data_IF_351878941527
#
_entry.id   IF_351878941527
#
_cell.length_a   1.000
_cell.length_b   1.000
_cell.length_c   1.000
_cell.angle_alpha   90.00
_cell.angle_beta   90.00
_cell.angle_gamma   90.00
#
_symmetry.space_group_name_H-M   'P 1'
#
loop_
_entity.id
_entity.type
_entity.pdbx_description
1 polymer ?
#
# COMPACT_ATOMS: atom_id res chain seq x y z
N UNK A 1 -2.87 10.25 -3.35
CA UNK A 1 -3.44 10.12 -1.95
C UNK A 1 -2.91 10.37 -0.47
N UNK A 2 -3.57 10.39 0.51
CA UNK A 2 -3.02 10.52 2.27
C UNK A 2 -3.67 9.88 2.89
N UNK A 3 -3.80 8.73 4.07
CA UNK A 3 -4.55 8.13 4.70
C UNK A 3 -3.79 8.45 6.02
N UNK A 4 -4.69 8.71 6.99
CA UNK A 4 -3.86 8.68 8.43
C UNK A 4 -4.02 7.24 9.22
N UNK A 5 -3.50 7.01 9.83
CA UNK A 5 -2.92 5.50 10.36
C UNK A 5 -2.62 5.98 11.88
N UNK A 6 -3.85 6.14 12.22
CA UNK A 6 -3.54 5.82 14.33
C UNK A 6 -2.39 4.46 14.38
N UNK A 7 -1.47 3.99 15.04
CA UNK A 7 -0.81 2.46 15.67
C UNK A 7 -0.40 3.55 17.21
N UNK A 8 -0.79 2.17 17.70
CA UNK A 8 -0.61 2.94 19.30
C UNK A 8 0.93 1.97 19.75
N UNK A 9 1.76 3.53 20.12
CA UNK A 9 3.08 3.14 20.51
C UNK A 9 4.62 2.97 19.99
N UNK A 10 5.11 4.24 20.06
CA UNK A 10 6.46 3.92 20.09
C UNK A 10 7.15 3.51 18.41
N UNK A 11 7.49 4.14 17.81
CA UNK A 11 8.53 3.92 16.49
C UNK A 11 8.10 2.43 15.75
N UNK A 12 7.54 2.81 14.87
CA UNK A 12 6.79 2.09 13.57
C UNK A 12 8.46 1.11 13.27
N UNK A 13 9.15 0.21 13.61
CA UNK A 13 9.80 -0.85 13.52
C UNK A 13 9.74 -1.71 12.19
N UNK A 14 9.62 -0.83 10.98
CA UNK A 14 8.72 -1.75 10.16
C UNK A 14 10.56 -2.39 9.76
N UNK A 15 9.91 -3.55 9.94
CA UNK A 15 10.94 -4.60 9.05
C UNK A 15 10.65 -5.18 7.65
N UNK A 16 11.84 -5.45 7.10
CA UNK A 16 11.74 -5.78 5.25
C UNK A 16 10.81 -7.16 5.48
N UNK A 17 10.69 -8.06 6.25
CA UNK A 17 9.47 -9.14 6.36
C UNK A 17 8.49 -8.47 5.99
N UNK A 18 7.78 -7.35 6.07
CA UNK A 18 6.29 -6.58 5.74
C UNK A 18 6.39 -6.28 4.63
N UNK A 19 6.88 -6.15 3.95
CA UNK A 19 7.12 -5.28 2.23
C UNK A 19 7.18 -6.47 1.71
N UNK A 20 5.73 -6.10 0.94
CA UNK A 20 4.69 -7.52 0.16
C UNK A 20 4.99 -7.16 -1.05
N UNK A 21 5.61 -8.16 -1.97
CA UNK A 21 5.55 -7.98 -3.57
C UNK A 21 4.34 -7.65 -4.22
N UNK A 22 3.23 -8.31 -3.22
CA UNK A 22 1.75 -7.99 -4.19
C UNK A 22 0.98 -6.54 -3.81
N UNK A 23 1.99 -5.48 -3.38
CA UNK A 23 1.60 -3.96 -3.52
C UNK A 23 1.15 -3.39 -1.98
N UNK A 24 1.20 -4.11 -0.91
CA UNK A 24 1.13 -3.67 0.33
C UNK A 24 2.18 -3.71 1.41
N UNK A 25 2.15 -2.56 2.44
CA UNK A 25 2.89 -3.36 3.70
C UNK A 25 2.04 -3.66 4.63
N UNK A 26 2.21 -4.91 5.38
CA UNK A 26 1.74 -5.41 6.60
C UNK A 26 2.41 -4.71 7.73
N UNK A 27 1.16 -4.56 8.78
CA UNK A 27 1.69 -4.03 9.93
C UNK A 27 2.30 -5.34 11.10
N UNK A 28 2.11 -6.73 10.04
CA UNK A 28 1.75 -7.39 11.51
C UNK A 28 2.52 -8.56 10.29
N UNK A 29 2.90 -9.96 10.81
CA UNK A 29 2.94 -10.94 10.30
C UNK A 29 2.12 -11.51 8.88
N UNK A 30 2.76 -10.99 7.24
CA UNK A 30 1.54 -11.26 6.17
C UNK A 30 0.84 -12.56 6.19
N UNK A 31 -0.04 -12.87 6.01
CA UNK A 31 -0.39 -14.43 5.69
C UNK A 31 -0.26 -14.72 4.30
N UNK A 32 -0.63 -15.88 3.96
CA UNK A 32 -0.68 -16.45 2.44
C UNK A 32 -1.34 -15.75 1.87
N UNK A 33 -1.16 -15.86 0.37
CA UNK A 33 -1.71 -15.06 -0.48
C UNK A 33 -3.59 -15.45 -0.54
N UNK A 34 -3.93 -16.52 -0.83
CA UNK A 34 -5.08 -16.96 -0.59
C UNK A 34 -5.77 -16.24 0.47
N UNK A 35 -5.23 -15.45 1.94
CA UNK A 35 -6.21 -14.90 2.40
C UNK A 35 -6.34 -13.16 2.45
N UNK A 36 -5.63 -12.94 1.55
CA UNK A 36 -5.42 -11.54 0.86
C UNK A 36 -5.99 -10.90 -0.70
N UNK A 37 -5.40 -11.71 -0.98
CA UNK A 37 -5.62 -11.52 -2.92
C UNK A 37 -7.25 -11.49 -2.94
N UNK A 38 -7.55 -10.32 -3.59
CA UNK A 38 -9.13 -10.09 -3.83
C UNK A 38 -10.02 -9.96 -2.17
N UNK A 39 -9.46 -9.86 -1.55
CA UNK A 39 -9.87 -9.83 -0.04
C UNK A 39 -9.49 -8.62 1.20
N UNK A 40 -9.88 -7.46 0.34
CA UNK A 40 -10.13 -6.31 0.94
C UNK A 40 -11.37 -5.83 1.41
N UNK A 41 -11.74 -5.47 3.24
CA UNK A 41 -10.37 -5.87 4.10
C UNK A 41 -10.15 -7.25 4.75
N UNK A 42 -8.47 -7.24 4.73
CA UNK A 42 -7.72 -7.90 5.51
C UNK A 42 -7.97 -8.10 6.75
N UNK A 43 -7.93 -9.23 7.10
CA UNK A 43 -7.86 -9.88 8.40
C UNK A 43 -7.04 -9.54 9.30
N UNK A 44 -5.92 -8.69 8.79
CA UNK A 44 -4.93 -8.26 9.64
C UNK A 44 -4.62 -7.32 9.15
N UNK A 45 -3.37 -6.61 9.62
CA UNK A 45 -3.05 -4.93 9.39
C UNK A 45 -2.23 -4.91 8.10
N UNK A 46 -2.58 -3.93 7.65
CA UNK A 46 -1.96 -3.55 6.04
C UNK A 46 -2.55 -2.39 5.56
N UNK A 47 -1.45 -1.81 5.12
CA UNK A 47 -1.51 -0.69 4.32
C UNK A 47 -1.04 -0.78 2.26
N UNK A 48 -2.45 -1.04 1.87
CA UNK A 48 -2.54 -1.60 0.37
C UNK A 48 -2.35 -0.57 -0.47
N UNK A 49 -1.34 -0.15 -1.59
CA UNK A 49 -1.51 0.87 -2.47
C UNK A 49 -1.90 0.20 -3.88
N UNK A 50 -1.62 -0.71 -4.35
CA UNK A 50 -1.83 -1.18 -5.31
C UNK A 50 -1.94 -3.18 -4.74
N UNK A 51 -3.22 -3.65 -4.42
CA UNK A 51 -3.04 -4.99 -3.47
C UNK A 51 -3.03 -5.63 -5.26
N UNK A 52 -2.68 -6.93 -5.58
CA UNK A 52 -2.98 -7.62 -6.41
C UNK A 52 -1.93 -8.86 -6.65
N UNK A 53 -2.06 -9.94 -7.66
CA UNK A 53 -1.52 -10.83 -7.91
C UNK A 53 -0.20 -10.29 -8.65
N UNK A 54 0.40 -10.02 -8.15
CA UNK A 54 1.95 -9.32 -8.53
C UNK A 54 2.89 -10.19 -9.04
N UNK A 55 3.48 -10.02 -9.89
CA UNK A 55 4.78 -11.26 -10.52
C UNK A 55 5.92 -10.88 -9.51
N UNK A 56 6.25 -11.76 -9.23
CA UNK A 56 7.44 -12.00 -8.19
C UNK A 56 8.70 -12.74 -9.19
N UNK A 57 8.54 -13.12 -10.00
CA UNK A 57 9.97 -13.97 -10.17
C UNK A 57 10.98 -13.03 -10.89
N UNK A 58 12.08 -13.97 -10.62
CA UNK A 58 13.41 -13.30 -10.65
C UNK A 58 13.49 -12.19 -12.23
N UNK A 59 14.17 -10.95 -12.07
CA UNK A 59 13.91 -9.75 -13.02
C UNK A 59 13.04 -9.18 -13.62
N UNK A 60 11.46 -9.70 -12.86
CA UNK A 60 11.09 -8.98 -13.53
C UNK A 60 10.19 -8.04 -11.99
N UNK A 61 10.34 -6.50 -12.61
CA UNK A 61 10.00 -5.50 -11.42
C UNK A 61 11.01 -5.75 -9.95
N UNK A 62 10.80 -4.75 -9.45
CA UNK A 62 11.60 -4.78 -7.93
C UNK A 62 10.84 -3.76 -6.94
N UNK A 63 11.12 -4.20 -5.71
CA UNK A 63 10.74 -3.13 -4.89
C UNK A 63 12.38 -2.73 -3.75
N UNK A 64 12.46 -1.52 -3.79
CA UNK A 64 12.96 -0.94 -3.10
C UNK A 64 12.08 -0.31 -1.98
N UNK A 65 13.03 -0.22 -1.05
CA UNK A 65 12.42 0.62 0.38
C UNK A 65 13.82 1.22 1.14
N UNK A 66 13.61 2.21 1.82
CA UNK A 66 14.59 3.07 2.57
C UNK A 66 13.52 4.12 3.91
N UNK A 67 14.53 4.37 4.70
CA UNK A 67 14.24 4.77 5.79
C UNK A 67 15.18 5.98 5.90
N UNK A 68 14.33 7.27 5.88
CA UNK A 68 14.93 8.81 5.96
C UNK A 68 14.38 9.64 6.59
N UNK A 69 15.36 10.10 7.45
CA UNK A 69 15.05 11.57 8.44
C UNK A 69 15.78 12.57 7.75
N UNK A 70 16.23 12.72 6.76
CA UNK A 70 16.80 14.20 6.19
C UNK A 70 15.88 15.34 6.16
N UNK A 71 16.23 16.21 6.99
CA UNK A 71 15.10 17.09 6.64
C UNK A 71 14.57 17.74 5.17
N UNK A 72 15.20 17.48 4.12
CA UNK A 72 14.69 18.04 2.97
C UNK A 72 13.34 16.97 2.39
N UNK A 73 13.41 15.55 2.69
CA UNK A 73 12.49 14.19 2.68
C UNK A 73 11.41 14.66 3.78
N UNK A 74 11.68 15.09 5.17
CA UNK A 74 10.69 15.31 6.20
C UNK A 74 9.92 16.73 5.85
N UNK A 75 10.34 17.83 5.19
CA UNK A 75 9.39 19.15 4.81
C UNK A 75 8.57 18.59 3.32
N UNK A 76 8.97 17.47 2.41
CA UNK A 76 8.16 17.34 1.40
C UNK A 76 7.43 16.83 1.89
N UNK A 77 7.43 15.55 2.99
CA UNK A 77 6.26 15.15 3.56
C UNK A 77 4.91 15.89 3.91
N UNK A 78 5.38 16.76 5.17
CA UNK A 78 5.18 18.19 5.66
C UNK A 78 3.59 18.55 5.11
N UNK A 79 4.90 18.90 3.88
CA UNK A 79 3.86 19.69 2.65
C UNK A 79 2.77 18.80 2.50
N UNK A 80 3.02 17.50 1.63
CA UNK A 80 1.77 16.82 1.20
C UNK A 80 0.94 16.45 2.87
N UNK A 81 1.12 16.35 3.64
CA UNK A 81 0.50 15.90 4.91
C UNK A 81 -0.57 17.19 5.04
N UNK A 82 -0.02 18.33 5.25
CA UNK A 82 -0.34 19.82 5.50
C UNK A 82 -1.21 20.39 4.52
N UNK A 83 -1.31 20.17 3.26
CA UNK A 83 -2.33 19.53 2.05
C UNK A 83 -3.56 18.93 2.27
N UNK A 84 -3.20 17.71 2.95
CA UNK A 84 -4.48 17.15 3.06
C UNK A 84 -5.29 17.16 4.74
N UNK A 85 -4.32 17.53 5.10
CA UNK A 85 -5.02 17.40 6.58
C UNK A 85 -4.67 19.52 7.31
N UNK A 86 -5.27 20.48 6.65
CA UNK A 86 -5.03 21.08 6.87
C UNK A 86 -5.59 21.86 8.30
N UNK A 87 -6.03 21.12 8.92
CA UNK A 87 -6.32 21.69 10.46
C UNK A 87 -5.41 20.29 11.61
N UNK A 88 -4.53 19.59 10.96
CA UNK A 88 -3.91 19.16 12.02
C UNK A 88 -2.39 20.17 12.53
N UNK A 89 -2.46 20.48 13.66
CA UNK A 89 -2.05 21.69 14.00
C UNK A 89 -0.26 21.22 14.25
N UNK A 90 0.01 19.57 14.01
CA UNK A 90 1.20 19.36 15.16
C UNK A 90 2.00 18.46 14.00
N UNK A 91 1.59 18.51 12.70
CA UNK A 91 2.81 17.94 11.79
C UNK A 91 4.31 17.90 11.66
N UNK A 92 4.65 16.86 12.88
CA UNK A 92 5.91 16.87 12.31
C UNK A 92 6.49 15.54 13.01
N UNK A 93 6.77 15.11 11.66
CA UNK A 93 7.56 13.81 10.98
C UNK A 93 8.95 13.82 11.55
N UNK A 94 9.17 12.47 12.15
CA UNK A 94 10.66 12.11 12.57
C UNK A 94 11.41 11.57 11.67
N UNK A 95 10.80 10.56 10.87
CA UNK A 95 11.12 9.38 10.18
C UNK A 95 10.50 9.55 8.67
N UNK A 96 10.78 8.77 7.96
CA UNK A 96 9.91 8.25 6.57
C UNK A 96 10.57 6.78 5.79
N UNK A 97 9.26 6.19 6.07
CA UNK A 97 9.96 4.89 5.24
C UNK A 97 9.06 5.30 4.05
N UNK A 98 10.26 4.57 2.75
CA UNK A 98 9.88 4.86 1.62
C UNK A 98 10.09 3.48 1.17
N UNK A 99 8.72 3.05 0.75
CA UNK A 99 8.52 1.49 -0.10
C UNK A 99 8.31 1.96 -1.62
N UNK A 100 9.18 1.81 -2.54
CA UNK A 100 8.76 1.87 -4.19
C UNK A 100 8.85 0.41 -4.97
N UNK A 101 7.37 -0.06 -5.37
CA UNK A 101 7.42 -0.66 -6.13
C UNK A 101 7.61 -0.64 -7.92
N UNK A 102 9.02 -0.70 -8.51
CA UNK A 102 8.98 -0.76 -9.68
C UNK A 102 8.94 -1.24 -10.47
N UNK A 103 8.82 -0.99 -12.11
CA UNK A 103 7.84 -1.46 -12.83
C UNK A 103 7.61 -3.39 -13.05
N UNK A 104 6.43 -3.21 -11.61
CA UNK A 104 6.00 -4.48 -11.54
C UNK A 104 5.03 -5.11 -12.52
N UNK A 105 4.36 -5.73 -12.70
CA UNK A 105 3.70 -6.58 -13.98
C UNK A 105 3.18 -7.18 -12.97
N UNK A 106 1.34 -7.66 -13.38
CA UNK A 106 0.71 -9.02 -13.02
C UNK A 106 1.28 -10.15 -13.44
N UNK A 107 0.76 -11.17 -12.40
CA UNK A 107 1.56 -12.38 -12.24
C UNK A 107 0.50 -13.21 -13.87
N UNK A 108 1.19 -13.61 -14.22
CA UNK A 108 0.94 -14.83 -15.81
C UNK A 108 0.44 -13.86 -17.19
N UNK A 109 0.81 -12.34 -16.38
CA UNK A 109 1.05 -11.61 -18.48
C UNK A 109 2.09 -12.37 -18.80
N UNK A 110 1.85 -12.69 -20.17
CA UNK A 110 2.60 -13.44 -21.02
C UNK A 110 3.44 -12.31 -21.66
N UNK A 111 4.61 -11.95 -21.84
CA UNK A 111 4.83 -10.69 -22.69
C UNK A 111 5.45 -11.74 -24.45
N UNK A 112 5.13 -11.06 -25.35
CA UNK A 112 5.12 -12.08 -27.00
C UNK A 112 7.02 -12.82 -27.25
N UNK A 113 7.93 -12.96 -25.29
CA UNK A 113 9.05 -13.26 -25.50
C UNK A 113 9.91 -12.26 -26.03
N UNK A 114 9.86 -11.05 -26.26
CA UNK A 114 10.69 -9.72 -26.39
C UNK A 114 10.89 -8.62 -25.29
N UNK A 115 10.24 -8.89 -24.56
CA UNK A 115 9.43 -8.08 -22.95
C UNK A 115 9.02 -6.77 -23.62
N UNK A 116 8.31 -6.59 -24.68
CA UNK A 116 8.67 -5.01 -25.11
C UNK A 116 6.86 -4.68 -24.46
N UNK A 117 5.57 -5.76 -24.80
CA UNK A 117 4.85 -5.77 -24.77
C UNK A 117 4.10 -6.49 -23.32
N UNK A 118 4.67 -5.93 -22.17
CA UNK A 118 4.10 -6.51 -21.08
C UNK A 118 4.12 -5.18 -20.11
N UNK A 119 2.65 -4.80 -19.80
CA UNK A 119 2.41 -3.65 -19.16
C UNK A 119 3.05 -3.73 -17.78
N UNK A 120 3.62 -2.64 -17.17
CA UNK A 120 4.05 -2.54 -16.31
C UNK A 120 3.89 -1.08 -15.14
N UNK A 121 3.58 -1.12 -13.69
CA UNK A 121 3.23 -0.03 -13.29
C UNK A 121 4.56 0.76 -12.09
N UNK A 122 4.81 1.80 -11.92
CA UNK A 122 5.27 2.13 -10.82
C UNK A 122 4.61 2.99 -9.96
N UNK A 123 4.91 2.62 -8.09
CA UNK A 123 4.11 3.13 -7.73
C UNK A 123 4.87 3.55 -5.94
N UNK A 124 4.72 4.43 -5.30
CA UNK A 124 5.70 4.32 -4.50
C UNK A 124 4.27 4.64 -3.15
N UNK A 125 4.65 4.04 -1.91
CA UNK A 125 4.24 4.50 -0.62
C UNK A 125 5.08 5.56 0.35
N UNK A 126 4.93 6.26 0.56
CA UNK A 126 5.58 7.08 2.02
C UNK A 126 4.98 7.23 3.55
N UNK A 127 5.39 6.06 4.75
CA UNK A 127 5.03 5.88 5.81
C UNK A 127 5.69 6.94 6.63
N UNK A 128 5.09 8.23 7.14
CA UNK A 128 5.56 9.23 7.93
C UNK A 128 5.26 9.25 9.31
N UNK A 129 6.21 8.67 9.65
CA UNK A 129 6.15 8.67 11.26
C UNK A 129 6.58 10.02 12.29
N UNK A 130 5.14 10.43 13.36
CA UNK A 130 5.59 11.10 14.19
C UNK A 130 5.48 10.52 15.55
N UNK A 131 5.46 11.16 16.61
CA UNK A 131 5.60 10.77 18.27
C UNK A 131 4.11 9.79 18.22
N UNK A 132 3.13 10.50 17.79
CA UNK A 132 1.59 9.57 18.19
C UNK A 132 1.10 9.46 17.31
N UNK A 133 1.45 9.42 15.72
CA UNK A 133 1.02 9.23 14.70
C UNK A 133 1.42 8.94 13.53
N UNK A 134 1.04 8.16 12.43
CA UNK A 134 1.69 7.98 10.79
C UNK A 134 0.53 8.06 10.12
N UNK A 135 1.48 9.00 8.92
CA UNK A 135 0.79 9.33 7.79
C UNK A 135 1.10 8.40 6.21
N UNK A 136 0.33 7.33 5.81
CA UNK A 136 0.41 6.91 4.54
C UNK A 136 0.18 7.72 3.51
N UNK A 137 1.41 8.55 2.62
CA UNK A 137 1.24 8.87 1.52
C UNK A 137 1.05 7.92 0.24
N UNK A 138 0.06 7.58 -0.60
CA UNK A 138 -0.14 6.71 -2.14
C UNK A 138 0.30 7.63 -2.82
N UNK A 139 1.84 7.39 -4.15
CA UNK A 139 2.41 8.10 -5.06
C UNK A 139 1.99 7.64 -5.93
N UNK A 140 1.17 7.79 -7.40
CA UNK A 140 0.61 6.81 -8.34
C UNK A 140 1.18 8.18 -9.61
N UNK A 141 1.82 7.52 -10.58
CA UNK A 141 2.36 8.36 -11.66
C UNK A 141 1.17 8.90 -12.44
N UNK A 142 1.07 10.24 -12.20
CA UNK A 142 -0.04 10.85 -13.35
C UNK A 142 -0.09 10.19 -14.97
N UNK A 143 -1.76 9.51 -15.35
CA UNK A 143 -2.00 8.73 -16.33
C UNK A 143 -1.23 8.04 -16.47
N UNK A 144 -0.22 6.86 -15.50
CA UNK A 144 0.62 6.21 -15.53
C UNK A 144 0.31 4.56 -15.69
N UNK A 145 -0.45 4.21 -15.03
CA UNK A 145 -1.31 3.10 -14.52
C UNK A 145 -1.49 2.36 -16.21
N UNK A 146 -1.06 1.33 -16.34
CA UNK A 146 -0.96 0.64 -17.46
C UNK A 146 -1.88 -0.70 -17.60
N UNK A 147 -1.99 -1.09 -16.07
CA UNK A 147 -2.97 -2.43 -15.80
C UNK A 147 -3.73 -1.75 -14.37
N UNK A 148 -4.95 -2.25 -14.04
CA UNK A 148 -5.24 -1.97 -13.04
C UNK A 148 -6.62 -3.17 -12.49
N UNK A 149 -5.86 -4.29 -13.15
CA UNK A 149 -6.24 -5.59 -12.77
C UNK A 149 -5.13 -7.04 -13.02
N UNK A 150 -5.37 -7.58 -12.31
CA UNK A 150 -4.89 -9.00 -11.82
C UNK A 150 -5.45 -10.22 -11.50
N UNK A 151 -4.83 -11.31 -12.42
CA UNK A 151 -5.24 -12.54 -12.11
C UNK A 151 -5.50 -13.00 -10.57
N UNK A 152 -6.53 -13.41 -10.01
CA UNK A 152 -7.01 -13.85 -8.82
C UNK A 152 -8.43 -14.91 -8.52
N UNK A 153 -7.43 -16.12 -8.66
CA UNK A 153 -8.32 -17.67 -8.93
C UNK A 153 -8.78 -17.83 -10.17
N UNK A 154 -8.52 -17.54 -11.37
CA UNK A 154 -8.40 -17.54 -12.60
C UNK A 154 -9.47 -16.57 -13.13
N UNK A 155 -9.76 -15.26 -12.41
CA UNK A 155 -10.76 -13.92 -13.05
C UNK A 155 -9.88 -12.67 -12.73
N UNK A 156 -10.17 -11.93 -13.54
CA UNK A 156 -9.70 -10.37 -13.83
C UNK A 156 -10.51 -9.56 -12.60
N UNK A 157 -9.38 -9.41 -11.56
CA UNK A 157 -9.97 -8.92 -10.21
C UNK A 157 -9.27 -7.29 -10.41
N UNK A 158 -10.25 -6.38 -10.06
CA UNK A 158 -9.28 -5.40 -10.05
C UNK A 158 -7.96 -4.71 -8.63
N UNK A 159 -7.09 -3.69 -9.02
CA UNK A 159 -6.33 -4.15 -7.67
C UNK A 159 -7.00 -3.85 -6.51
N UNK A 160 -6.49 -3.32 -5.24
CA UNK A 160 -7.52 -2.86 -4.06
C UNK A 160 -6.32 -2.08 -3.61
N UNK A 161 -6.45 -0.62 -3.20
CA UNK A 161 -5.74 0.20 -2.44
C UNK A 161 -6.41 0.89 -0.85
N UNK A 162 -6.00 1.03 -0.30
CA UNK A 162 -6.58 1.21 1.44
C UNK A 162 -5.83 1.02 2.59
N UNK A 163 -6.92 0.74 3.87
CA UNK A 163 -6.14 0.47 5.00
C UNK A 163 -7.28 -0.57 5.85
N UNK A 164 -6.63 -1.31 6.04
CA UNK A 164 -7.18 -2.54 7.27
C UNK A 164 -6.45 -2.60 8.27
N UNK A 165 -7.44 -2.24 9.96
CA UNK A 165 -6.36 -2.54 10.53
C UNK A 165 -6.73 -4.26 10.93
N UNK A 166 -7.21 -4.95 10.37
CA UNK A 166 -7.49 -6.46 10.73
C UNK A 166 -8.55 -6.64 11.83
N UNK A 167 -8.45 -7.66 11.97
CA UNK A 167 -10.00 -8.47 12.79
C UNK A 167 -9.14 -7.92 14.29
N UNK A 168 -10.19 -6.98 15.15
CA UNK A 168 -10.22 -6.69 16.45
C UNK A 168 -10.83 -7.80 17.31
N UNK A 169 -9.99 -7.85 18.47
CA UNK A 169 -11.27 -8.90 19.67
C UNK A 169 -11.68 -7.57 20.54
N UNK A 170 -12.64 -8.07 20.42
CA UNK A 170 -13.55 -6.96 21.84
C UNK A 170 -13.35 -7.91 22.83
N UNK A 171 -13.24 -6.83 24.29
CA UNK A 171 -12.75 -6.88 25.21
C UNK A 171 -13.74 -7.78 26.21
N UNK A 172 -14.74 -8.09 26.03
CA UNK A 172 -16.51 -9.23 26.09
C UNK A 172 -16.61 -9.86 25.07
N UNK A 173 -15.68 -10.26 24.30
CA UNK A 173 -15.97 -11.58 23.08
C UNK A 173 -15.31 -12.33 23.15
N UNK A 174 -15.68 -13.55 22.67
CA UNK A 174 -14.90 -14.86 21.84
C UNK A 174 -14.91 -14.97 20.47
N UNK A 175 -15.38 -13.71 20.15
CA UNK A 175 -15.41 -13.38 18.89
C UNK A 175 -14.66 -11.89 18.27
N UNK A 176 -14.03 -12.55 17.39
CA UNK A 176 -13.43 -10.84 16.55
C UNK A 176 -14.29 -10.29 15.45
N UNK A 177 -14.28 -9.58 15.17
CA UNK A 177 -14.69 -8.35 14.09
C UNK A 177 -13.69 -7.63 13.48
N UNK A 178 -14.17 -7.56 12.09
CA UNK A 178 -13.53 -6.25 11.38
C UNK A 178 -13.25 -4.98 12.20
N UNK A 179 -11.97 -5.02 12.08
CA UNK A 179 -11.77 -3.53 12.96
C UNK A 179 -11.95 -2.37 11.52
N UNK A 180 -11.43 -1.16 12.25
CA UNK A 180 -12.03 -0.02 11.46
C UNK A 180 -10.81 -0.16 9.89
N UNK A 181 -11.36 -0.13 8.80
CA UNK A 181 -10.42 -0.15 7.43
C UNK A 181 -11.55 0.95 6.64
N UNK A 182 -10.12 1.34 5.57
CA UNK A 182 -10.80 2.52 4.64
C UNK A 182 -10.40 1.78 2.82
N UNK A 183 -11.42 1.51 2.26
CA UNK A 183 -10.99 1.26 0.71
C UNK A 183 -11.16 2.70 -0.45
N UNK A 184 -9.85 2.45 -1.26
CA UNK A 184 -9.93 4.02 -1.73
C UNK A 184 -10.09 3.67 -3.10
N UNK A 185 -9.75 2.49 -3.69
CA UNK A 185 -10.04 1.93 -4.59
C UNK A 185 -10.89 0.41 -4.17
N UNK A 186 -12.02 0.08 -5.41
CA UNK A 186 -13.04 -0.66 -4.26
C UNK A 186 -12.78 -1.88 -5.51
N UNK A 187 -13.89 -2.48 -5.71
CA UNK A 187 -13.95 -3.49 -6.98
C UNK A 187 -14.32 -3.23 -8.25
N UNK A 188 -14.11 -1.65 -8.75
CA UNK A 188 -14.24 -1.08 -9.87
C UNK A 188 -13.49 -0.17 -10.43
N UNK A 189 -12.86 -1.04 -11.58
CA UNK A 189 -11.62 -0.49 -12.30
C UNK A 189 -11.81 1.31 -12.64
N UNK A 190 -13.01 2.50 -12.63
CA UNK A 190 -13.43 3.61 -12.94
C UNK A 190 -12.43 3.89 -10.91
N UNK A 191 -12.67 3.12 -10.13
CA UNK A 191 -11.80 4.00 -8.73
C UNK A 191 -10.37 3.21 -8.98
N UNK A 192 -9.91 2.71 -9.59
CA UNK A 192 -8.64 2.43 -9.77
C UNK A 192 -8.00 3.83 -10.65
N UNK A 193 -8.52 3.84 -11.74
CA UNK A 193 -8.35 4.93 -12.46
C UNK A 193 -7.72 6.06 -12.03
N UNK A 194 -9.48 6.77 -10.86
CA UNK A 194 -8.58 7.50 -9.89
C UNK A 194 -7.58 7.76 -9.40
N UNK A 195 -6.91 6.58 -9.34
CA UNK A 195 -5.65 6.61 -8.35
C UNK A 195 -4.67 7.77 -8.81
N UNK A 196 -4.45 7.74 -10.41
CA UNK A 196 -3.75 8.15 -11.14
C UNK A 196 -4.25 9.39 -12.04
N UNK A 197 -5.18 10.52 -11.44
CA UNK A 197 -5.69 11.24 -12.11
C UNK A 197 -5.37 12.49 -11.01
#
# INVERSE_FOLDING_TARGET
MIIHVFADDNTFVIFQSQINTNGFLAVEEPKVESEYLGKMPASFGMIAIFLGDLDNSDGVGKVYYRQDSRPSVLLRTIDHISQAFPQDDEIKPTHALIITWENVAAHGEHGRGDGLDRKRNTFQLVVASMASASYAILFYPREGLQYISTPVAGQSVPVQAGFSQGLVQAWFSWSSSQGPYYRIATDDEASVRQLSE
#
